data_IF_924504156488
#
_entry.id   IF_924504156488
#
_cell.length_a   1.000
_cell.length_b   1.000
_cell.length_c   1.000
_cell.angle_alpha   90.00
_cell.angle_beta   90.00
_cell.angle_gamma   90.00
#
_symmetry.space_group_name_H-M   'P 1'
#
loop_
_entity.id
_entity.type
_entity.pdbx_description
1 polymer ?
#
# COMPACT_ATOMS: atom_id res chain seq x y z
N UNK A 1 28.74 6.86 3.59
CA UNK A 1 28.23 6.99 4.41
C UNK A 1 26.76 6.25 3.50
N UNK A 2 26.80 4.97 4.54
CA UNK A 2 25.37 4.02 4.07
C UNK A 2 24.34 4.56 4.26
N UNK A 3 23.05 4.58 2.89
CA UNK A 3 21.89 4.88 2.99
C UNK A 3 20.77 4.21 3.10
N UNK A 4 19.85 4.69 4.02
CA UNK A 4 18.33 3.66 4.08
C UNK A 4 17.13 4.08 3.65
N UNK A 5 16.56 3.68 3.39
CA UNK A 5 14.75 3.78 3.07
C UNK A 5 14.04 3.65 3.84
N UNK A 6 13.29 4.07 4.88
CA UNK A 6 12.23 3.12 5.71
C UNK A 6 10.68 3.36 5.88
N UNK A 7 10.60 3.98 4.72
CA UNK A 7 9.44 3.69 4.03
C UNK A 7 8.91 3.37 2.96
N UNK A 8 9.13 2.35 2.42
CA UNK A 8 8.62 1.97 0.82
C UNK A 8 7.28 0.76 1.13
N UNK A 9 6.96 0.99 -0.26
CA UNK A 9 5.49 0.09 -0.59
C UNK A 9 5.41 -0.69 -1.62
N UNK A 10 4.67 -1.80 -1.67
CA UNK A 10 5.13 -2.69 -2.24
C UNK A 10 3.62 -2.67 -3.60
N UNK A 11 3.79 -3.96 -4.40
CA UNK A 11 2.10 -4.43 -4.98
C UNK A 11 1.59 -4.78 -3.95
N UNK A 12 1.87 -5.30 -2.67
CA UNK A 12 0.64 -5.79 -1.33
C UNK A 12 0.20 -4.31 -0.69
N UNK A 13 0.45 -3.37 -1.14
CA UNK A 13 -0.68 -2.25 -1.03
C UNK A 13 -0.41 -1.15 -2.57
N UNK A 14 0.24 0.16 -2.37
CA UNK A 14 -0.57 0.60 -3.90
C UNK A 14 1.56 1.14 -3.87
N UNK A 15 2.20 -0.02 -3.85
CA UNK A 15 3.04 0.58 -4.63
C UNK A 15 3.53 -0.23 -5.94
N UNK A 16 4.55 -0.33 -6.39
CA UNK A 16 4.19 -0.34 -8.15
C UNK A 16 5.14 -1.26 -8.34
N UNK A 17 6.15 -1.88 -7.66
CA UNK A 17 7.34 -3.07 -7.52
C UNK A 17 6.80 -4.43 -6.61
N UNK A 18 7.15 -5.23 -7.09
CA UNK A 18 7.05 -6.76 -5.97
C UNK A 18 7.91 -6.31 -5.01
N UNK A 19 8.01 -6.98 -3.65
CA UNK A 19 8.95 -7.05 -2.90
C UNK A 19 10.45 -7.52 -3.25
N UNK A 20 10.35 -8.29 -3.87
CA UNK A 20 11.82 -8.79 -4.77
C UNK A 20 12.26 -8.25 -5.70
N UNK A 21 11.63 -7.04 -6.23
CA UNK A 21 12.16 -6.22 -7.07
C UNK A 21 12.00 -4.98 -6.57
N UNK A 22 11.95 -4.96 -5.50
CA UNK A 22 12.04 -3.35 -3.74
C UNK A 22 13.41 -4.03 -3.68
N UNK A 23 13.58 -5.17 -3.36
CA UNK A 23 15.21 -5.46 -2.85
C UNK A 23 16.35 -5.19 -3.81
N UNK A 24 15.70 -5.79 -4.92
CA UNK A 24 16.87 -5.38 -6.34
C UNK A 24 17.15 -3.55 -6.69
N UNK A 25 16.02 -3.39 -6.77
CA UNK A 25 16.27 -2.21 -6.88
C UNK A 25 16.75 -1.07 -5.37
N UNK A 26 16.90 -1.50 -4.24
CA UNK A 26 17.80 -0.64 -2.96
C UNK A 26 19.08 -1.72 -3.23
N UNK A 27 19.23 -2.66 -3.60
CA UNK A 27 20.89 -3.26 -4.01
C UNK A 27 21.32 -2.47 -4.94
N UNK A 28 20.75 -2.47 -6.40
CA UNK A 28 21.51 -1.26 -7.18
C UNK A 28 21.69 -0.09 -7.02
N UNK A 29 21.10 1.03 -5.82
CA UNK A 29 21.21 2.20 -5.71
C UNK A 29 21.87 2.22 -4.47
N UNK A 30 22.67 0.86 -4.02
CA UNK A 30 23.72 1.03 -2.72
C UNK A 30 22.68 1.07 -1.16
N UNK A 31 21.84 1.12 -0.91
CA UNK A 31 20.97 1.24 0.10
C UNK A 31 21.30 0.11 1.01
N UNK A 32 21.95 0.35 2.28
CA UNK A 32 21.97 -0.70 3.17
C UNK A 32 20.71 -1.27 3.51
N UNK A 33 20.00 -0.92 4.12
CA UNK A 33 18.45 -1.35 4.58
C UNK A 33 17.32 -0.93 3.82
N UNK A 34 15.87 -1.48 3.20
CA UNK A 34 15.38 -0.89 3.47
C UNK A 34 13.83 -1.17 4.24
N UNK A 35 12.76 -0.66 4.71
CA UNK A 35 11.79 -0.73 5.47
C UNK A 35 10.88 -1.25 4.71
N UNK A 36 10.32 -2.35 4.63
CA UNK A 36 8.30 -2.34 3.52
C UNK A 36 7.43 -2.09 4.72
N UNK A 37 6.64 -0.93 4.43
CA UNK A 37 5.48 -0.73 5.09
C UNK A 37 4.44 -0.39 4.35
N UNK A 38 4.04 -1.89 3.89
CA UNK A 38 2.59 -1.61 2.97
C UNK A 38 1.42 -1.54 3.90
N UNK A 39 0.44 -0.65 3.23
CA UNK A 39 -0.33 -0.31 4.33
C UNK A 39 -1.61 -1.19 4.57
N UNK A 40 -1.20 -1.24 6.31
CA UNK A 40 -2.44 -2.18 7.01
C UNK A 40 -2.42 -3.96 6.75
N UNK A 41 -1.31 -4.09 6.04
CA UNK A 41 -0.74 -5.59 5.52
C UNK A 41 0.41 -5.72 5.64
N UNK A 42 0.74 -7.03 6.36
CA UNK A 42 2.15 -7.75 6.59
C UNK A 42 2.58 -8.80 5.71
N UNK A 43 1.29 -9.04 4.53
CA UNK A 43 1.77 -9.97 3.86
C UNK A 43 2.66 -10.23 2.05
N UNK A 44 3.68 -8.92 2.20
CA UNK A 44 4.50 -8.86 1.40
C UNK A 44 5.54 -8.77 2.39
N UNK A 45 5.84 -8.89 3.15
CA UNK A 45 7.20 -9.57 4.47
C UNK A 45 7.72 -10.52 4.31
N UNK A 46 7.14 -11.90 4.13
CA UNK A 46 7.90 -13.39 3.75
C UNK A 46 8.50 -13.29 2.53
N UNK A 47 7.94 -12.77 1.36
CA UNK A 47 8.46 -12.68 0.06
C UNK A 47 10.07 -11.36 -0.04
N UNK A 48 10.09 -10.20 0.63
CA UNK A 48 10.74 -9.24 0.66
C UNK A 48 12.22 -10.11 1.32
N UNK A 49 12.12 -10.74 2.57
CA UNK A 49 12.72 -10.98 3.53
C UNK A 49 13.41 -12.19 2.60
N UNK A 50 13.05 -12.94 1.85
CA UNK A 50 13.41 -13.75 0.85
C UNK A 50 14.40 -13.80 0.06
N UNK A 51 13.77 -12.52 -0.55
CA UNK A 51 14.73 -11.88 -1.72
C UNK A 51 16.10 -11.19 -1.22
N UNK A 52 15.85 -10.63 0.05
CA UNK A 52 16.87 -9.99 0.92
C UNK A 52 17.80 -11.22 1.63
N UNK A 53 17.32 -11.97 1.41
CA UNK A 53 18.28 -13.02 2.03
C UNK A 53 19.42 -13.63 0.74
N UNK A 54 19.23 -13.10 -0.27
CA UNK A 54 20.31 -13.14 -1.23
C UNK A 54 21.06 -11.94 -2.01
N UNK A 55 20.85 -10.62 -0.71
CA UNK A 55 20.99 -9.91 -1.14
C UNK A 55 22.19 -8.97 0.28
N UNK A 56 23.17 -8.25 -0.14
CA UNK A 56 23.45 -7.21 1.08
C UNK A 56 22.29 -5.82 1.52
N UNK A 57 21.19 -5.90 1.43
CA UNK A 57 20.15 -4.96 1.96
C UNK A 57 19.61 -6.03 3.04
N UNK A 58 19.63 -5.33 3.59
CA UNK A 58 18.90 -4.94 5.11
C UNK A 58 17.42 -5.33 5.09
N UNK A 59 16.54 -6.03 5.38
CA UNK A 59 15.33 -5.79 5.07
C UNK A 59 14.52 -5.69 6.25
N UNK A 60 13.88 -4.01 6.96
CA UNK A 60 13.07 -4.04 8.38
C UNK A 60 11.40 -4.35 8.16
N UNK A 61 10.96 -5.46 8.62
CA UNK A 61 9.57 -5.71 8.81
C UNK A 61 9.05 -4.40 9.01
N UNK A 62 8.00 -3.91 8.38
CA UNK A 62 7.12 -2.82 8.76
C UNK A 62 5.87 -2.80 8.52
N UNK A 63 4.82 -1.50 8.71
CA UNK A 63 4.02 -1.57 8.66
C UNK A 63 3.14 -0.25 8.85
N UNK A 64 2.87 0.50 7.91
CA UNK A 64 2.13 2.12 7.65
C UNK A 64 0.53 2.24 8.13
N UNK A 65 0.22 2.23 9.48
CA UNK A 65 -1.01 1.85 9.51
C UNK A 65 -1.74 3.15 9.45
N UNK A 66 -2.99 2.73 9.08
CA UNK A 66 -4.33 3.54 8.77
C UNK A 66 -4.68 3.84 10.14
N UNK A 67 -4.65 5.36 10.74
CA UNK A 67 -5.40 5.55 12.09
C UNK A 67 -6.24 6.89 11.54
N UNK A 68 -7.06 7.59 12.87
CA UNK A 68 -8.44 8.29 12.39
C UNK A 68 -7.60 9.38 13.94
N UNK A 69 -7.43 10.74 14.28
CA UNK A 69 -7.35 11.36 14.90
C UNK A 69 -8.06 12.93 14.58
N UNK A 70 -9.29 13.09 15.87
CA UNK A 70 -9.68 14.06 15.45
C UNK A 70 -10.76 14.18 14.28
N UNK A 71 -11.01 13.33 13.55
CA UNK A 71 -12.13 13.08 12.34
C UNK A 71 -10.39 13.42 11.41
N UNK A 72 -9.10 13.42 11.38
CA UNK A 72 -8.12 13.66 10.59
C UNK A 72 -7.67 11.99 10.28
N UNK A 73 -7.72 11.74 8.84
CA UNK A 73 -6.26 10.42 8.43
C UNK A 73 -5.02 10.78 9.09
N UNK A 74 -4.47 10.09 9.63
CA UNK A 74 -3.32 9.92 10.56
C UNK A 74 -2.43 8.67 10.00
N UNK A 75 -1.85 8.51 9.03
CA UNK A 75 -0.34 7.49 8.82
C UNK A 75 0.25 6.99 9.99
N UNK A 76 0.36 6.48 10.70
CA UNK A 76 1.68 6.22 11.13
C UNK A 76 2.43 4.62 11.01
N UNK A 77 4.13 4.71 10.94
CA UNK A 77 4.70 3.74 10.25
C UNK A 77 5.00 3.16 11.49
N UNK A 78 5.20 1.54 11.63
CA UNK A 78 5.63 1.20 12.49
C UNK A 78 6.61 0.40 12.15
N UNK A 79 7.82 0.52 12.70
CA UNK A 79 9.13 -0.34 12.07
C UNK A 79 9.46 -1.25 13.20
N UNK A 80 10.77 -2.24 12.56
CA UNK A 80 10.94 -4.02 13.45
C UNK A 80 9.53 -4.78 13.85
N UNK A 81 8.52 -4.54 13.30
CA UNK A 81 7.41 -5.62 13.99
C UNK A 81 7.70 -7.12 13.67
N UNK A 82 6.98 -7.53 14.41
CA UNK A 82 6.95 -8.85 14.65
C UNK A 82 6.04 -9.64 13.41
N UNK A 83 5.97 -9.59 12.20
CA UNK A 83 4.87 -9.65 11.60
C UNK A 83 4.28 -11.19 11.93
N UNK A 84 4.96 -12.24 12.76
CA UNK A 84 4.19 -13.46 12.35
C UNK A 84 3.17 -13.10 14.27
N UNK A 85 2.73 -12.37 14.69
CA UNK A 85 2.09 -11.87 16.09
C UNK A 85 0.91 -11.92 15.71
N UNK A 86 0.09 -12.56 16.15
CA UNK A 86 -1.24 -12.87 15.71
C UNK A 86 -2.31 -11.31 16.12
N UNK A 87 -1.65 -10.89 17.46
CA UNK A 87 -2.43 -9.62 17.38
C UNK A 87 -2.66 -8.56 16.74
N UNK A 88 -1.23 -8.18 16.41
CA UNK A 88 -1.22 -7.92 14.96
C UNK A 88 -1.64 -7.59 13.69
N UNK A 89 -1.68 -8.62 13.29
CA UNK A 89 -2.33 -9.82 12.32
C UNK A 89 -3.95 -9.25 12.23
N UNK A 90 -4.71 -9.76 13.63
CA UNK A 90 -5.82 -9.77 13.60
C UNK A 90 -6.26 -7.89 13.51
N UNK A 91 -5.27 -7.05 14.42
CA UNK A 91 -5.77 -5.77 14.28
C UNK A 91 -5.23 -5.35 12.43
N UNK A 92 -4.00 -5.77 11.96
CA UNK A 92 -4.59 -4.92 10.85
C UNK A 92 -5.96 -6.31 9.61
N UNK A 93 -6.09 -7.20 10.09
CA UNK A 93 -7.74 -7.39 9.56
C UNK A 93 -8.72 -6.43 9.48
N UNK A 94 -9.06 -5.89 10.79
CA UNK A 94 -10.22 -5.08 11.23
C UNK A 94 -9.53 -3.56 10.47
N UNK A 95 -8.85 -3.33 10.49
CA UNK A 95 -8.39 -2.16 9.26
C UNK A 95 -8.53 -2.46 7.83
N UNK A 96 -8.58 -3.49 7.78
CA UNK A 96 -8.49 -3.88 6.19
C UNK A 96 -10.41 -3.97 6.08
N UNK A 97 -10.86 -4.54 6.74
CA UNK A 97 -12.41 -4.77 6.66
C UNK A 97 -12.97 -3.26 6.95
N UNK A 98 -12.79 -2.01 7.47
CA UNK A 98 -12.67 -0.72 6.92
C UNK A 98 -13.01 -0.55 5.79
N UNK A 99 -11.28 -0.34 5.53
CA UNK A 99 -10.98 -0.09 3.88
C UNK A 99 -11.91 -0.59 2.70
N UNK A 100 -12.05 -1.55 2.94
CA UNK A 100 -13.41 -2.35 2.00
C UNK A 100 -14.87 -2.13 1.71
N UNK A 101 -15.27 -1.21 3.75
CA UNK A 101 -16.84 -0.37 3.40
C UNK A 101 -16.03 1.14 2.71
N UNK A 102 -14.99 1.70 3.10
CA UNK A 102 -14.93 2.86 2.32
C UNK A 102 -14.63 2.59 0.85
N UNK A 103 -13.96 1.96 0.57
CA UNK A 103 -13.40 1.70 -0.75
C UNK A 103 -14.70 1.41 -1.56
N UNK A 104 -16.04 0.18 -0.86
CA UNK A 104 -17.65 0.11 -1.78
C UNK A 104 -18.19 1.48 -1.57
N UNK A 105 -17.60 2.41 -0.63
CA UNK A 105 -18.86 3.48 -0.74
C UNK A 105 -17.86 4.75 -2.03
N UNK A 106 -17.01 4.78 -2.23
CA UNK A 106 -15.91 5.25 -3.55
C UNK A 106 -16.80 4.87 -4.82
N UNK A 107 -16.76 3.78 -4.76
CA UNK A 107 -17.23 2.81 -5.94
C UNK A 107 -18.75 3.70 -6.30
N UNK A 108 -20.04 3.43 -5.20
CA UNK A 108 -21.02 4.05 -5.61
C UNK A 108 -21.09 5.43 -5.51
N UNK A 109 -20.20 6.36 -4.98
CA UNK A 109 -20.17 7.94 -5.40
C UNK A 109 -20.11 7.98 -6.91
N UNK A 110 -18.68 6.63 -6.92
CA UNK A 110 -18.09 7.10 -8.80
C UNK A 110 -19.56 6.78 -9.25
N UNK A 111 -20.20 5.85 -9.47
CA UNK A 111 -21.29 5.58 -9.84
C UNK A 111 -22.40 6.48 -10.55
N UNK A 112 -22.72 7.30 -9.25
CA UNK A 112 -23.25 8.44 -8.78
C UNK A 112 -23.89 9.72 -9.65
N UNK A 113 -22.10 10.03 -10.67
CA UNK A 113 -21.40 10.92 -11.00
C UNK A 113 -20.99 10.15 -12.82
N UNK A 114 -21.84 8.99 -12.92
CA UNK A 114 -20.99 8.43 -14.51
C UNK A 114 -19.68 7.58 -15.04
N UNK A 115 -18.71 7.41 -13.55
CA UNK A 115 -17.95 6.56 -13.46
C UNK A 115 -18.17 5.23 -13.28
N UNK A 116 -18.38 4.56 -13.66
CA UNK A 116 -19.04 2.78 -13.79
C UNK A 116 -17.98 2.60 -13.28
N UNK A 117 -17.33 2.17 -11.54
CA UNK A 117 -16.33 1.25 -11.31
C UNK A 117 -16.45 0.18 -9.98
N UNK A 118 -16.97 -1.15 -9.90
CA UNK A 118 -17.21 -1.63 -8.74
C UNK A 118 -15.90 -2.17 -8.07
N UNK A 119 -16.49 -2.23 -6.97
CA UNK A 119 -15.14 -2.71 -5.81
C UNK A 119 -14.36 -4.45 -6.35
N UNK A 120 -15.16 -4.80 -6.78
CA UNK A 120 -14.80 -6.22 -7.82
C UNK A 120 -13.91 -6.12 -8.40
N UNK A 121 -14.18 -5.28 -9.80
CA UNK A 121 -13.62 -4.42 -10.68
C UNK A 121 -11.80 -4.16 -10.17
N UNK A 122 -12.18 -3.41 -9.16
CA UNK A 122 -10.39 -2.94 -8.28
C UNK A 122 -10.29 -3.85 -8.28
N UNK A 123 -10.82 -4.91 -7.58
CA UNK A 123 -9.75 -6.51 -6.19
C UNK A 123 -9.04 -6.90 -7.98
N UNK A 124 -9.98 -7.26 -8.82
CA UNK A 124 -9.30 -7.73 -10.69
C UNK A 124 -7.89 -6.95 -11.07
N UNK A 125 -7.93 -5.44 -11.15
CA UNK A 125 -6.76 -4.74 -10.99
C UNK A 125 -5.78 -4.38 -10.37
N UNK A 126 -5.85 -4.98 -9.30
CA UNK A 126 -4.86 -4.90 -8.21
C UNK A 126 -5.17 -5.93 -7.33
N UNK A 127 -4.64 -7.54 -7.83
CA UNK A 127 -4.85 -8.50 -7.58
C UNK A 127 -3.66 -8.54 -6.04
N UNK A 128 -4.13 -9.33 -5.18
CA UNK A 128 -3.35 -9.15 -3.63
C UNK A 128 -3.23 -7.84 -2.84
N UNK A 129 -3.35 -6.64 -3.49
CA UNK A 129 -3.34 -5.27 -2.88
C UNK A 129 -4.40 -5.47 -1.80
N UNK A 130 -3.87 -4.65 -0.97
CA UNK A 130 -4.86 -3.64 0.22
C UNK A 130 -5.03 -2.21 -0.81
N UNK A 131 -6.61 -2.52 -1.33
CA UNK A 131 -6.29 -0.91 -2.56
C UNK A 131 -6.96 -0.02 -1.27
N UNK A 132 -6.21 1.12 -2.12
CA UNK A 132 -5.84 2.41 -1.27
C UNK A 132 -6.54 3.63 -2.21
N UNK A 133 -6.96 4.78 -2.17
CA UNK A 133 -7.10 5.80 -2.72
C UNK A 133 -6.31 5.71 -3.51
N UNK A 134 -4.88 5.42 -3.70
CA UNK A 134 -4.07 6.06 -4.43
C UNK A 134 -4.60 4.73 -6.20
N UNK A 135 -4.86 3.65 -6.06
CA UNK A 135 -5.16 2.88 -7.01
C UNK A 135 -6.75 3.37 -7.60
N UNK A 136 -7.33 4.29 -6.93
CA UNK A 136 -8.76 4.57 -7.60
C UNK A 136 -7.79 5.94 -8.34
N UNK A 137 -7.19 6.67 -7.89
CA UNK A 137 -6.85 7.72 -8.85
C UNK A 137 -6.07 7.48 -9.79
N UNK A 138 -5.08 6.30 -9.75
CA UNK A 138 -4.91 6.07 -10.86
C UNK A 138 -5.45 4.88 -12.13
N UNK A 139 -6.60 4.46 -11.58
CA UNK A 139 -8.62 4.33 -12.63
C UNK A 139 -8.50 5.49 -12.83
N UNK A 140 -8.76 6.41 -12.68
CA UNK A 140 -9.11 7.53 -13.02
C UNK A 140 -8.22 8.09 -14.06
N UNK A 141 -7.22 8.59 -14.15
CA UNK A 141 -5.80 8.89 -14.38
C UNK A 141 -6.15 8.21 -16.00
N UNK A 142 -5.97 6.80 -15.91
CA UNK A 142 -5.65 6.13 -16.54
C UNK A 142 -6.98 5.61 -17.69
N UNK A 143 -7.89 5.93 -17.11
CA UNK A 143 -9.82 6.21 -17.91
C UNK A 143 -9.80 7.35 -18.06
N UNK A 144 -8.91 8.57 -18.44
CA UNK A 144 -8.99 9.76 -18.87
C UNK A 144 -9.94 10.44 -18.15
N UNK A 145 -10.47 10.28 -16.84
CA UNK A 145 -11.02 11.37 -16.27
C UNK A 145 -10.34 12.13 -15.56
N UNK A 146 -9.08 12.15 -15.62
CA UNK A 146 -8.21 13.27 -15.09
C UNK A 146 -6.78 13.25 -15.26
N UNK A 147 -6.13 14.27 -15.59
CA UNK A 147 -5.23 14.56 -16.38
C UNK A 147 -3.74 13.79 -15.26
N UNK A 148 -3.72 13.98 -13.99
CA UNK A 148 -3.04 13.35 -13.18
C UNK A 148 -3.33 12.79 -11.72
N UNK A 149 -3.45 12.47 -10.55
CA UNK A 149 -3.10 12.18 -9.53
C UNK A 149 -3.78 13.11 -8.47
N UNK A 150 -2.79 14.23 -8.87
CA UNK A 150 -3.36 15.27 -7.85
C UNK A 150 -4.63 15.54 -8.16
N UNK A 151 -5.17 15.74 -9.41
CA UNK A 151 -6.59 16.34 -9.62
C UNK A 151 -7.82 15.44 -9.51
N UNK A 152 -7.10 13.78 -9.11
CA UNK A 152 -7.91 12.80 -8.92
C UNK A 152 -8.34 12.93 -7.33
N UNK A 153 -7.29 13.39 -6.65
CA UNK A 153 -7.65 13.61 -5.36
C UNK A 153 -8.33 14.55 -4.85
N UNK A 154 -8.25 16.04 -5.37
CA UNK A 154 -8.79 17.13 -5.15
C UNK A 154 -10.22 16.81 -5.68
N UNK A 155 -10.64 16.19 -6.87
CA UNK A 155 -12.11 16.07 -6.99
C UNK A 155 -12.77 15.42 -6.92
N UNK A 156 -12.39 14.10 -6.28
CA UNK A 156 -13.04 13.08 -6.40
C UNK A 156 -12.78 12.00 -5.34
N UNK A 157 -11.60 12.40 -4.29
CA UNK A 157 -11.43 11.37 -3.36
C UNK A 157 -11.11 12.09 -2.19
#
# INVERSE_FOLDING_TARGET
>A
MKKEDLHVHSTYSDGTNTPSELIAIASSKNLSAIALTDHDTLDGIPDALKAAGNSEVELIPGVELSTNFNNTEVHIVGLFIDYTNNAINDYLKTQRESRIKRNIAICERFCSIGINITYEQMLKLYPDAVITRAHFADYLVKNHYTGDRNEAFDRYL
#
